data_IF_212930852428
#
_entry.id   IF_212930852428
#
_cell.length_a   1.000
_cell.length_b   1.000
_cell.length_c   1.000
_cell.angle_alpha   90.00
_cell.angle_beta   90.00
_cell.angle_gamma   90.00
#
_symmetry.space_group_name_H-M   'P 1'
#
loop_
_entity.id
_entity.type
_entity.pdbx_description
1 polymer ?
#
# COMPACT_ATOMS: atom_id res chain seq x y z
N UNK A 1 -1.97 23.89 -7.31
CA UNK A 1 -2.85 22.35 -7.22
C UNK A 1 -4.06 22.53 -6.32
N UNK A 2 -4.95 21.65 -6.93
CA UNK A 2 -6.35 21.47 -6.11
C UNK A 2 -5.49 20.81 -4.59
N UNK A 3 -6.47 20.89 -3.83
CA UNK A 3 -5.94 20.52 -2.26
C UNK A 3 -6.12 18.56 -2.11
N UNK A 4 -5.88 17.90 -1.97
CA UNK A 4 -5.73 16.60 -2.80
C UNK A 4 -6.09 16.35 -0.85
N UNK A 5 -6.26 16.80 0.31
CA UNK A 5 -6.39 16.34 1.60
C UNK A 5 -7.64 16.45 1.95
N UNK A 6 -8.85 17.21 1.08
CA UNK A 6 -10.02 17.88 1.28
C UNK A 6 -11.16 16.16 0.14
N UNK A 7 -10.07 15.55 -0.58
CA UNK A 7 -10.78 14.37 -1.16
C UNK A 7 -11.68 13.26 -0.26
N UNK A 8 -12.93 13.17 -0.62
CA UNK A 8 -13.98 12.34 0.46
C UNK A 8 -13.53 11.10 0.52
N UNK A 9 -14.06 10.50 1.49
CA UNK A 9 -13.15 9.29 2.18
C UNK A 9 -13.78 8.13 0.69
N UNK A 10 -14.46 7.65 0.66
CA UNK A 10 -15.29 7.10 -0.09
C UNK A 10 -14.52 7.06 -1.52
N UNK A 11 -14.09 8.20 -2.08
CA UNK A 11 -12.64 8.31 -3.42
C UNK A 11 -11.73 7.72 -3.02
N UNK A 12 -11.01 7.98 -1.66
CA UNK A 12 -10.05 7.55 -1.00
C UNK A 12 -10.01 6.17 -1.56
N UNK A 13 -11.04 5.60 -0.75
CA UNK A 13 -10.97 4.02 -0.49
C UNK A 13 -11.27 3.18 -2.20
N UNK A 14 -11.46 4.45 -3.04
CA UNK A 14 -11.50 4.19 -4.57
C UNK A 14 -10.27 3.80 -5.29
N UNK A 15 -9.72 4.68 -4.71
CA UNK A 15 -7.95 4.80 -4.74
C UNK A 15 -7.46 3.80 -4.37
N UNK A 16 -7.48 3.50 -3.22
CA UNK A 16 -6.55 2.54 -2.20
C UNK A 16 -7.22 1.02 -3.13
N UNK A 17 -8.25 0.93 -4.13
CA UNK A 17 -8.62 -0.57 -4.62
C UNK A 17 -7.73 -0.39 -5.61
N UNK A 18 -7.83 0.28 -6.35
CA UNK A 18 -6.55 0.75 -7.59
C UNK A 18 -5.46 0.38 -7.23
N UNK A 19 -4.74 0.54 -6.46
CA UNK A 19 -3.26 -0.03 -5.82
C UNK A 19 -3.16 -1.68 -5.67
N UNK A 20 -2.44 -2.09 -7.14
CA UNK A 20 -1.87 -3.46 -7.13
C UNK A 20 -1.16 -4.27 -5.72
N UNK A 21 0.04 -3.35 -6.01
CA UNK A 21 1.61 -3.18 -4.97
C UNK A 21 1.24 -3.18 -3.42
N UNK A 22 1.61 -4.02 -3.07
CA UNK A 22 1.64 -3.30 -0.94
C UNK A 22 2.34 -2.63 -0.93
N UNK A 23 3.52 -1.87 -1.77
CA UNK A 23 4.39 -0.88 -1.51
C UNK A 23 3.38 0.37 -1.56
N UNK A 24 2.79 0.19 -2.47
CA UNK A 24 1.95 1.55 -3.00
C UNK A 24 1.45 2.03 -2.18
N UNK A 25 0.42 0.65 -1.83
CA UNK A 25 -0.94 0.72 -0.57
C UNK A 25 -0.14 1.36 0.74
N UNK A 26 0.44 0.83 1.01
CA UNK A 26 1.27 1.18 2.24
C UNK A 26 1.73 2.75 1.93
N UNK A 27 2.55 3.22 1.33
CA UNK A 27 2.99 4.29 0.57
C UNK A 27 1.64 5.25 0.44
N UNK A 28 0.63 4.80 0.09
CA UNK A 28 -0.77 5.56 0.30
C UNK A 28 -0.87 6.12 1.72
N UNK A 29 -1.45 5.00 2.52
CA UNK A 29 -1.66 5.37 4.10
C UNK A 29 -0.81 5.86 4.74
N UNK A 30 0.40 6.62 4.10
CA UNK A 30 1.13 7.59 4.84
C UNK A 30 1.11 8.51 4.85
N UNK A 31 0.59 9.17 3.75
CA UNK A 31 0.18 10.49 3.50
C UNK A 31 -0.11 11.92 4.63
N UNK A 32 -1.64 11.18 4.73
CA UNK A 32 -1.87 11.92 6.13
C UNK A 32 -3.04 11.40 7.00
N UNK A 33 -3.33 11.86 8.20
CA UNK A 33 -4.26 11.06 8.82
C UNK A 33 -5.74 10.65 7.93
N UNK A 34 -6.52 11.00 6.88
CA UNK A 34 -7.05 10.63 6.39
C UNK A 34 -7.19 9.46 5.37
N UNK A 35 -5.55 9.52 4.79
CA UNK A 35 -5.76 8.82 3.90
C UNK A 35 -4.79 7.23 4.57
N UNK A 36 -4.53 7.82 5.67
CA UNK A 36 -4.14 6.16 6.84
C UNK A 36 -5.17 5.84 7.78
N UNK A 37 -6.55 6.43 7.43
CA UNK A 37 -8.02 5.91 8.23
C UNK A 37 -8.60 4.88 7.18
N UNK A 38 -8.45 5.47 5.77
CA UNK A 38 -9.20 4.48 4.83
C UNK A 38 -8.00 3.41 4.60
N UNK A 39 -7.05 3.15 4.92
CA UNK A 39 -5.89 2.44 4.06
C UNK A 39 -5.86 0.95 5.09
N UNK A 40 -6.97 0.55 5.26
CA UNK A 40 -7.19 -0.42 5.57
C UNK A 40 -7.10 -1.85 4.97
N UNK A 41 -6.82 -3.14 5.68
CA UNK A 41 -6.61 -4.42 5.24
C UNK A 41 -8.23 -4.80 4.37
N UNK A 42 -9.26 -4.26 4.52
CA UNK A 42 -10.63 -4.52 4.00
C UNK A 42 -10.73 -3.66 2.28
N UNK A 43 -9.88 -2.44 2.40
CA UNK A 43 -10.06 -1.72 1.48
C UNK A 43 -8.66 -2.05 0.66
N UNK A 44 -7.60 -2.29 0.44
CA UNK A 44 -6.94 -3.15 -0.35
C UNK A 44 -7.69 -4.54 -1.43
N UNK A 45 -7.16 -4.18 -2.36
CA UNK A 45 -6.99 -5.08 -3.87
C UNK A 45 -6.99 -6.31 -2.99
N UNK A 46 -7.45 -6.91 -2.38
CA UNK A 46 -7.50 -8.48 -2.14
C UNK A 46 -7.27 -9.50 -3.34
N UNK A 47 -7.69 -9.08 -4.52
CA UNK A 47 -8.35 -10.16 -5.81
C UNK A 47 -7.05 -10.91 -5.98
N UNK A 48 -5.82 -10.31 -5.65
CA UNK A 48 -4.55 -10.55 -5.87
C UNK A 48 -3.66 -12.00 -4.58
N UNK A 49 -3.84 -12.97 -4.52
CA UNK A 49 -3.34 -14.01 -3.57
C UNK A 49 -1.50 -13.31 -3.03
N UNK A 50 -1.72 -12.27 -1.92
CA UNK A 50 -0.83 -11.66 -1.43
C UNK A 50 0.24 -12.95 -0.56
N UNK A 51 0.73 -13.37 -1.75
CA UNK A 51 2.08 -14.17 -1.01
C UNK A 51 3.04 -13.76 -0.06
N UNK A 52 3.43 -14.34 1.19
CA UNK A 52 3.97 -14.25 2.51
C UNK A 52 5.10 -13.09 1.84
N UNK A 53 5.36 -12.03 2.21
CA UNK A 53 7.08 -11.42 1.62
C UNK A 53 7.93 -12.44 2.19
N UNK A 54 8.76 -13.43 1.65
CA UNK A 54 9.57 -14.05 1.31
C UNK A 54 10.75 -13.10 1.62
N UNK A 55 11.12 -12.88 2.62
CA UNK A 55 12.47 -12.70 3.38
C UNK A 55 13.60 -13.70 3.22
N UNK A 56 14.27 -13.47 1.76
CA UNK A 56 15.79 -14.44 1.55
C UNK A 56 16.51 -13.71 2.32
N UNK A 57 17.30 -14.64 2.50
CA UNK A 57 18.71 -14.92 3.08
C UNK A 57 19.94 -13.75 2.39
N UNK A 58 20.61 -13.04 2.83
CA UNK A 58 21.16 -12.65 1.94
C UNK A 58 22.52 -13.98 1.12
N UNK A 59 22.78 -13.46 0.34
CA UNK A 59 24.27 -14.48 -0.22
C UNK A 59 25.19 -14.43 0.43
N UNK A 60 25.82 -15.71 0.83
CA UNK A 60 27.68 -15.55 1.22
C UNK A 60 28.52 -15.79 -0.37
N UNK A 61 29.18 -14.22 -0.34
CA UNK A 61 29.72 -14.35 -0.71
C UNK A 61 31.34 -14.77 -0.79
N UNK A 62 31.11 -16.32 -1.15
CA UNK A 62 32.04 -17.33 -1.06
C UNK A 62 33.46 -16.25 -1.64
N UNK A 63 33.92 -15.65 -0.73
CA UNK A 63 35.36 -15.17 -1.23
C UNK A 63 36.74 -16.50 -1.48
N UNK A 64 36.48 -16.60 -2.06
CA UNK A 64 37.79 -17.80 -2.91
C UNK A 64 39.03 -16.54 -3.17
#
# INVERSE_FOLDING_TARGET
MPDWSEIPLDLLVSIGRCLNLIEDYLNFGCVCKSWHSVATKTNFNNDLSRDPWLMLAEEEENSV
#
